data_IF_346451275803
#
_entry.id   IF_346451275803
#
_cell.length_a   1.000
_cell.length_b   1.000
_cell.length_c   1.000
_cell.angle_alpha   90.00
_cell.angle_beta   90.00
_cell.angle_gamma   90.00
#
_symmetry.space_group_name_H-M   'P 1'
#
loop_
_entity.id
_entity.type
_entity.pdbx_description
1 polymer ?
#
# COMPACT_ATOMS: atom_id res chain seq x y z
N UNK A 1 -0.34 13.20 8.21
CA UNK A 1 0.42 13.33 10.06
C UNK A 1 -0.32 11.74 10.35
N UNK A 2 -1.55 11.46 10.14
CA UNK A 2 -1.92 10.32 11.22
C UNK A 2 -0.91 9.21 10.95
N UNK A 3 -1.39 8.99 9.60
CA UNK A 3 -0.28 7.55 9.26
C UNK A 3 0.41 7.00 10.30
N UNK A 4 1.84 8.15 10.32
CA UNK A 4 2.71 8.43 10.84
C UNK A 4 2.95 7.73 12.22
N UNK A 5 1.78 8.69 13.34
CA UNK A 5 1.78 8.43 14.14
C UNK A 5 1.12 7.29 14.60
N UNK A 6 0.03 6.39 13.65
CA UNK A 6 -0.79 5.28 13.87
C UNK A 6 0.36 4.33 13.38
N UNK A 7 1.25 4.10 12.77
CA UNK A 7 2.55 3.35 12.80
C UNK A 7 3.44 3.03 13.80
N UNK A 8 4.26 4.39 14.42
CA UNK A 8 5.13 4.69 15.34
C UNK A 8 4.57 4.23 16.71
N UNK A 9 3.08 4.70 16.98
CA UNK A 9 2.65 3.98 18.29
C UNK A 9 2.14 2.57 18.26
N UNK A 10 2.07 2.11 16.79
CA UNK A 10 2.00 0.49 17.41
C UNK A 10 2.34 -0.29 18.16
N UNK A 11 2.10 -1.50 18.81
CA UNK A 11 2.41 -2.84 20.17
C UNK A 11 2.46 -3.93 19.10
N UNK A 12 2.24 -4.00 18.04
CA UNK A 12 2.07 -5.41 17.28
C UNK A 12 3.39 -5.86 16.72
N UNK A 13 4.24 -6.96 16.37
CA UNK A 13 5.33 -7.06 15.41
C UNK A 13 5.11 -6.91 13.99
N UNK A 14 3.89 -6.98 13.83
CA UNK A 14 3.41 -6.85 12.05
C UNK A 14 2.42 -5.18 12.30
N UNK A 15 2.72 -4.19 11.48
CA UNK A 15 1.79 -3.05 11.39
C UNK A 15 1.25 -3.13 9.96
N UNK A 16 -0.39 -3.19 9.89
CA UNK A 16 -0.67 -2.97 8.88
C UNK A 16 -1.21 -1.84 8.72
N UNK A 17 -1.25 -1.29 7.38
CA UNK A 17 -1.80 -0.31 6.85
C UNK A 17 -3.14 -0.50 6.04
N UNK A 18 -4.18 -0.06 6.50
CA UNK A 18 -5.53 -0.29 5.53
C UNK A 18 -6.32 1.55 5.50
N UNK A 19 -7.40 1.27 4.20
CA UNK A 19 -8.07 2.33 4.07
C UNK A 19 -9.23 1.97 5.18
N UNK A 20 -9.98 2.94 5.89
CA UNK A 20 -10.87 2.72 6.61
C UNK A 20 -12.29 2.91 6.06
N UNK A 21 -12.26 2.87 4.56
CA UNK A 21 -13.47 2.80 4.19
C UNK A 21 -14.11 1.17 3.27
N UNK A 22 -12.95 0.24 3.66
CA UNK A 22 -13.14 -1.19 3.60
C UNK A 22 -13.46 -1.08 2.05
N UNK A 23 -12.43 -0.75 1.20
CA UNK A 23 -12.38 -0.55 -0.09
C UNK A 23 -11.45 -1.97 -0.21
N UNK A 24 -10.74 -2.55 0.42
CA UNK A 24 -9.87 -3.59 0.74
C UNK A 24 -10.28 -5.01 1.87
N UNK A 25 -10.63 -5.95 0.88
CA UNK A 25 -10.70 -7.44 1.58
C UNK A 25 -9.79 -7.78 2.63
N UNK A 26 -10.38 -8.27 3.65
CA UNK A 26 -9.16 -8.80 4.87
C UNK A 26 -9.11 -10.39 4.32
N UNK A 27 -9.62 -10.64 3.36
CA UNK A 27 -9.02 -12.19 3.31
C UNK A 27 -7.83 -11.77 2.04
N UNK A 28 -7.25 -10.58 1.64
CA UNK A 28 -5.75 -10.33 1.03
C UNK A 28 -5.02 -10.18 2.20
N UNK A 29 -5.22 -10.23 3.78
CA UNK A 29 -4.42 -10.23 4.57
C UNK A 29 -3.13 -11.85 4.56
N UNK A 30 -3.95 -12.68 4.60
CA UNK A 30 -2.95 -14.19 5.05
C UNK A 30 -2.01 -14.74 3.84
N UNK A 31 -2.14 -13.02 2.49
CA UNK A 31 -1.23 -13.04 1.91
C UNK A 31 0.32 -12.65 1.73
N UNK A 32 -0.83 -11.16 2.43
CA UNK A 32 0.88 -10.37 2.91
C UNK A 32 1.54 -10.89 4.52
N UNK A 33 1.15 -11.59 4.78
CA UNK A 33 1.67 -12.12 6.38
C UNK A 33 2.35 -13.31 5.60
N UNK A 34 2.04 -14.29 4.60
CA UNK A 34 2.94 -15.52 4.12
C UNK A 34 4.05 -14.50 3.39
N UNK A 35 4.10 -13.18 2.87
CA UNK A 35 4.99 -12.55 2.17
C UNK A 35 6.37 -12.07 3.37
N UNK A 36 5.24 -11.45 4.15
CA UNK A 36 6.49 -11.50 5.57
C UNK A 36 7.49 -12.43 6.01
N UNK A 37 6.40 -13.73 6.33
CA UNK A 37 6.99 -15.09 6.84
C UNK A 37 8.08 -15.67 5.89
N UNK A 38 7.77 -15.24 4.75
CA UNK A 38 8.87 -15.64 3.41
C UNK A 38 10.27 -14.51 3.32
N UNK A 39 10.22 -13.42 4.21
CA UNK A 39 11.35 -12.70 4.18
C UNK A 39 11.21 -11.62 3.98
N UNK A 40 9.66 -11.26 3.54
CA UNK A 40 9.91 -9.52 2.98
C UNK A 40 9.47 -8.53 4.46
N UNK A 41 10.54 -7.47 3.93
CA UNK A 41 10.09 -6.51 4.92
C UNK A 41 8.75 -5.42 4.96
N UNK A 42 8.09 -5.60 3.74
CA UNK A 42 7.21 -4.99 3.39
C UNK A 42 6.51 -5.91 2.53
N UNK A 43 5.33 -6.11 2.65
CA UNK A 43 4.49 -6.67 1.70
C UNK A 43 2.97 -5.42 1.18
N UNK A 44 2.95 -5.62 -0.19
CA UNK A 44 2.05 -4.51 -0.69
C UNK A 44 0.94 -5.85 -1.52
N UNK A 45 -0.73 -4.93 -0.77
CA UNK A 45 -1.77 -5.41 -1.35
C UNK A 45 -1.90 -4.92 -2.97
N UNK A 46 -2.33 -5.47 -3.89
CA UNK A 46 -2.45 -5.35 -5.58
C UNK A 46 -3.79 -4.98 -4.94
N UNK A 47 -4.96 -3.78 -5.93
CA UNK A 47 -6.18 -3.76 -5.99
C UNK A 47 -6.43 -4.05 -7.95
N UNK A 48 -5.31 -4.87 -8.38
CA UNK A 48 -5.55 -4.88 -10.03
C UNK A 48 -6.40 -5.59 -9.92
N UNK A 49 -6.78 -6.96 -9.57
CA UNK A 49 -7.88 -7.59 -9.66
C UNK A 49 -9.18 -7.05 -9.36
N UNK A 50 -9.41 -5.81 -8.14
CA UNK A 50 -10.67 -4.76 -7.72
C UNK A 50 -10.73 -4.02 -9.21
N UNK A 51 -9.59 -3.57 -10.29
CA UNK A 51 -10.47 -2.76 -11.14
C UNK A 51 -11.04 -4.00 -12.80
N UNK A 52 -10.88 -5.17 -12.35
CA UNK A 52 -11.44 -6.23 -13.00
C UNK A 52 -13.12 -6.25 -12.90
N UNK A 53 -13.10 -6.87 -11.55
CA UNK A 53 -14.62 -6.63 -11.27
C UNK A 53 -15.41 -5.39 -10.99
N UNK A 54 -14.69 -3.84 -11.56
CA UNK A 54 -15.30 -2.86 -11.65
C UNK A 54 -16.56 -2.69 -12.26
N UNK A 55 -18.20 -2.80 -11.85
CA UNK A 55 -18.95 -2.67 -12.74
C UNK A 55 -19.27 -1.02 -13.07
N UNK A 56 -18.53 -0.32 -12.05
CA UNK A 56 -18.35 1.33 -12.37
C UNK A 56 -17.55 1.89 -13.37
N UNK A 57 -18.60 2.04 -14.71
CA UNK A 57 -17.98 2.83 -15.56
C UNK A 57 -16.96 3.91 -15.32
N UNK A 58 -15.27 3.36 -15.57
CA UNK A 58 -14.41 5.00 -15.43
C UNK A 58 -14.42 5.85 -16.73
N UNK A 59 -14.21 6.98 -16.52
CA UNK A 59 -13.94 8.03 -17.30
C UNK A 59 -12.49 7.71 -17.84
N UNK A 60 -12.47 7.45 -19.23
CA UNK A 60 -10.77 7.09 -20.28
C UNK A 60 -9.39 8.11 -19.58
N UNK A 61 -10.43 9.32 -19.10
CA UNK A 61 -9.36 9.83 -18.93
C UNK A 61 -8.70 9.89 -17.81
N UNK A 62 -9.53 9.47 -16.90
CA UNK A 62 -9.32 8.80 -15.31
C UNK A 62 -8.47 8.07 -14.90
N UNK A 63 -8.19 6.59 -16.42
CA UNK A 63 -7.67 5.80 -17.00
C UNK A 63 -6.39 6.14 -17.22
N UNK A 64 -6.18 6.78 -18.44
CA UNK A 64 -4.98 7.41 -19.00
C UNK A 64 -4.10 7.89 -17.80
N UNK A 65 -4.40 8.80 -16.92
CA UNK A 65 -3.70 9.80 -16.18
C UNK A 65 -3.17 8.65 -14.85
N UNK A 66 -3.98 7.37 -14.50
CA UNK A 66 -3.76 6.49 -14.03
C UNK A 66 -2.21 5.56 -14.07
N UNK A 67 -2.38 5.49 -15.56
CA UNK A 67 -1.85 4.92 -16.42
C UNK A 67 -0.56 5.63 -16.33
N UNK A 68 -0.18 6.73 -16.63
CA UNK A 68 0.36 7.70 -17.03
C UNK A 68 1.33 7.69 -15.47
N UNK A 69 0.78 7.72 -14.33
CA UNK A 69 1.13 8.13 -12.97
C UNK A 69 2.33 7.02 -12.86
N UNK A 70 1.28 5.63 -12.54
CA UNK A 70 2.03 4.29 -12.59
C UNK A 70 3.65 4.01 -13.61
N UNK A 71 3.79 4.46 -14.67
CA UNK A 71 4.53 4.59 -15.44
C UNK A 71 5.95 5.31 -14.88
N UNK A 72 5.21 7.04 -14.75
CA UNK A 72 6.49 7.61 -13.94
C UNK A 72 7.10 6.93 -12.71
N UNK A 73 6.07 6.83 -11.97
CA UNK A 73 6.54 5.85 -10.78
C UNK A 73 6.97 5.13 -10.92
N UNK A 74 7.22 3.96 -11.59
CA UNK A 74 8.05 2.68 -11.73
C UNK A 74 9.89 3.57 -12.32
N UNK A 75 9.15 4.09 -13.36
CA UNK A 75 11.09 5.14 -14.18
C UNK A 75 11.68 5.46 -12.72
N UNK A 76 10.58 5.85 -11.78
CA UNK A 76 11.92 6.51 -10.73
C UNK A 76 12.32 5.68 -9.98
N UNK A 77 11.11 4.78 -9.51
CA UNK A 77 11.41 4.29 -8.09
C UNK A 77 12.06 3.23 -8.51
N UNK A 78 11.34 2.25 -9.93
CA UNK A 78 11.87 0.52 -9.96
C UNK A 78 10.31 0.21 -10.04
N UNK A 79 10.88 -1.40 -10.70
CA UNK A 79 9.71 -2.48 -10.81
C UNK A 79 9.10 -2.76 -9.76
N UNK A 80 9.89 -3.18 -8.54
CA UNK A 80 10.20 -4.05 -7.72
C UNK A 80 8.73 -4.13 -6.90
N UNK A 81 7.88 -3.08 -7.05
CA UNK A 81 6.90 -2.48 -6.42
C UNK A 81 5.79 -2.39 -7.87
N UNK A 82 4.50 -2.99 -7.84
CA UNK A 82 3.27 -2.97 -8.86
C UNK A 82 2.32 -1.59 -8.44
N UNK A 83 1.59 -1.88 -7.44
CA UNK A 83 1.24 -0.84 -6.70
C UNK A 83 1.51 0.12 -5.88
N UNK A 84 2.28 1.23 -5.81
CA UNK A 84 2.56 1.83 -4.82
C UNK A 84 1.60 2.83 -3.85
N UNK A 85 0.62 2.67 -4.64
CA UNK A 85 -0.42 3.49 -4.21
C UNK A 85 -1.66 2.99 -3.15
N UNK A 86 -1.48 1.77 -3.23
CA UNK A 86 -2.27 0.99 -2.52
C UNK A 86 -2.20 1.22 -0.92
N UNK A 87 -3.59 1.81 -0.52
CA UNK A 87 -3.52 1.90 0.78
C UNK A 87 -3.39 0.17 1.95
N UNK A 88 -3.24 -0.70 1.47
CA UNK A 88 -3.04 -1.90 2.31
C UNK A 88 -1.46 -2.25 1.66
N UNK A 89 -1.19 -2.43 3.13
CA UNK A 89 0.34 -2.31 3.10
C UNK A 89 0.32 -3.15 4.41
N UNK A 90 1.38 -4.42 5.15
CA UNK A 90 1.79 -5.14 5.75
C UNK A 90 3.51 -4.89 6.09
N UNK A 91 3.62 -4.29 7.29
CA UNK A 91 4.89 -4.47 7.60
C UNK A 91 5.40 -4.92 8.69
N UNK A 92 6.75 -5.36 8.72
CA UNK A 92 7.54 -5.85 10.00
C UNK A 92 7.67 -4.46 10.66
N UNK A 93 7.54 -4.43 12.12
CA UNK A 93 7.71 -3.51 12.86
C UNK A 93 8.68 -2.70 12.58
N UNK A 94 10.10 -3.44 12.47
CA UNK A 94 11.60 -2.78 12.59
C UNK A 94 11.36 -1.70 11.02
N UNK A 95 11.08 -2.41 9.91
CA UNK A 95 10.62 -1.87 8.39
C UNK A 95 9.55 -0.56 8.75
N UNK A 96 8.80 -0.86 9.31
CA UNK A 96 7.65 0.27 9.48
C UNK A 96 8.49 1.84 10.70
N UNK A 97 9.09 1.21 11.62
CA UNK A 97 9.79 2.46 11.80
C UNK A 97 10.80 3.26 11.05
N UNK A 98 11.69 2.36 10.66
CA UNK A 98 12.69 3.10 9.82
C UNK A 98 11.60 3.75 8.68
N UNK A 99 10.71 3.36 7.92
CA UNK A 99 10.05 3.87 6.76
C UNK A 99 8.90 5.39 7.43
N UNK A 100 8.84 5.23 8.97
CA UNK A 100 7.50 6.34 9.04
C UNK A 100 8.68 7.02 9.68
N UNK A 101 9.84 6.80 10.59
CA UNK A 101 10.52 7.92 10.78
C UNK A 101 11.11 8.86 10.00
N UNK A 102 11.21 8.17 8.49
CA UNK A 102 11.85 9.23 7.79
C UNK A 102 10.96 10.33 6.66
N UNK A 103 9.01 10.15 7.68
CA UNK A 103 7.93 10.80 6.63
C UNK A 103 8.35 12.35 7.15
N UNK A 104 9.03 13.29 6.64
CA UNK A 104 8.53 15.01 7.13
C UNK A 104 7.23 15.82 6.53
N UNK A 105 6.55 15.09 5.65
CA UNK A 105 5.18 15.83 5.40
C UNK A 105 4.26 15.43 6.38
N UNK A 106 3.76 17.07 6.89
CA UNK A 106 3.32 17.37 8.14
C UNK A 106 1.55 17.64 7.45
N UNK A 107 1.33 17.35 5.86
CA UNK A 107 0.24 17.58 5.83
C UNK A 107 -0.55 15.79 5.53
N UNK A 108 -2.00 16.15 5.32
CA UNK A 108 -3.43 14.97 5.02
C UNK A 108 -2.80 13.95 4.68
#
# INVERSE_FOLDING_TARGET
FAVRVGALSSRGQQVLMVDADGATSFSGLAALEQAIESGADVAFGSRHHLAEESTVRRAWYRTLLMRGFHMVVRLLIGSQVKDTQCGFKLFRRDAARRVFSSLHISRW
#
